data_IF_619265734048
#
_entry.id   IF_619265734048
#
_cell.length_a   1.000
_cell.length_b   1.000
_cell.length_c   1.000
_cell.angle_alpha   90.00
_cell.angle_beta   90.00
_cell.angle_gamma   90.00
#
_symmetry.space_group_name_H-M   'P 1'
#
loop_
_entity.id
_entity.type
_entity.pdbx_description
1 polymer ?
#
# COMPACT_ATOMS: atom_id res chain seq x y z
N UNK A 1 13.78 10.11 35.00
CA UNK A 1 13.15 10.48 33.73
C UNK A 1 12.40 9.75 32.93
N UNK A 2 11.35 10.31 32.75
CA UNK A 2 10.26 8.74 31.52
C UNK A 2 10.78 9.94 29.80
N UNK A 3 10.11 8.45 29.57
CA UNK A 3 10.23 8.93 28.08
C UNK A 3 8.89 9.41 27.72
N UNK A 4 8.78 10.60 26.97
CA UNK A 4 7.35 11.36 26.83
C UNK A 4 7.34 10.58 25.34
N UNK A 5 6.44 9.74 24.84
CA UNK A 5 5.76 9.60 23.51
C UNK A 5 4.76 10.95 22.91
N UNK A 6 4.74 11.26 22.18
CA UNK A 6 3.54 12.44 21.42
C UNK A 6 3.06 11.84 20.47
N UNK A 7 2.21 11.83 19.96
CA UNK A 7 1.49 11.44 18.64
C UNK A 7 0.39 12.26 18.22
N UNK A 8 0.27 12.40 16.65
CA UNK A 8 -0.20 13.86 15.93
C UNK A 8 -0.17 15.20 16.32
N UNK A 9 -1.47 15.35 16.91
CA UNK A 9 -1.60 16.57 17.14
C UNK A 9 -0.62 16.93 18.13
N UNK A 10 -0.58 16.21 19.23
CA UNK A 10 0.21 16.47 20.37
C UNK A 10 1.79 16.51 19.87
N UNK A 11 2.26 15.77 18.77
CA UNK A 11 4.00 15.77 18.24
C UNK A 11 3.66 16.93 17.41
N UNK A 12 2.26 17.99 16.75
CA UNK A 12 2.92 18.97 16.04
C UNK A 12 3.15 20.27 16.89
N UNK A 13 2.26 19.87 17.81
CA UNK A 13 2.22 21.56 18.98
C UNK A 13 3.27 21.23 19.74
N UNK A 14 4.46 19.69 20.07
CA UNK A 14 5.25 19.96 20.57
C UNK A 14 6.86 20.20 19.79
N UNK A 15 6.69 20.02 18.54
CA UNK A 15 7.38 20.19 17.38
C UNK A 15 8.44 18.50 17.66
N UNK A 16 8.27 17.84 18.40
CA UNK A 16 9.20 16.66 18.82
C UNK A 16 8.26 15.44 18.73
N UNK A 17 8.51 14.00 18.28
CA UNK A 17 8.26 12.77 18.50
C UNK A 17 8.31 12.33 19.99
N UNK A 18 9.62 12.60 20.74
CA UNK A 18 9.82 11.90 21.69
C UNK A 18 10.61 12.66 22.71
N UNK A 19 10.66 12.47 23.72
CA UNK A 19 11.84 13.60 24.75
C UNK A 19 11.54 12.80 26.11
N UNK A 20 13.02 12.96 26.54
CA UNK A 20 13.00 12.64 27.88
C UNK A 20 12.48 13.87 29.25
N UNK A 21 12.08 13.16 29.64
CA UNK A 21 11.11 14.65 30.77
C UNK A 21 11.16 13.92 32.55
N UNK A 22 11.67 15.47 33.35
CA UNK A 22 11.74 14.53 34.88
C UNK A 22 10.42 15.03 35.38
N UNK A 23 10.35 13.93 36.24
CA UNK A 23 8.70 13.44 36.95
C UNK A 23 9.16 11.80 37.37
N UNK A 24 8.51 11.81 38.78
CA UNK A 24 8.57 10.79 39.29
C UNK A 24 7.08 10.24 38.92
N UNK A 25 5.96 10.95 38.78
CA UNK A 25 4.82 10.30 38.33
C UNK A 25 3.91 10.85 36.92
N UNK A 26 2.98 10.17 36.34
CA UNK A 26 2.58 10.59 35.02
C UNK A 26 2.44 11.94 35.15
N UNK A 27 1.35 12.84 35.99
CA UNK A 27 1.33 14.16 36.15
C UNK A 27 2.25 14.85 36.47
N UNK A 28 3.43 14.65 36.61
CA UNK A 28 4.92 15.71 37.00
C UNK A 28 5.83 15.48 35.56
N UNK A 29 5.07 14.66 34.81
CA UNK A 29 5.85 14.35 33.41
C UNK A 29 5.25 14.67 32.88
N UNK A 30 3.90 15.41 32.66
CA UNK A 30 3.33 16.01 31.82
C UNK A 30 2.34 16.96 32.29
N UNK A 31 3.33 17.52 33.25
CA UNK A 31 3.43 19.03 33.98
C UNK A 31 4.61 19.37 33.37
N UNK A 32 6.05 19.19 33.54
CA UNK A 32 6.91 19.44 32.92
C UNK A 32 6.92 19.50 31.54
N UNK A 33 6.25 18.85 30.81
CA UNK A 33 6.32 18.98 29.33
C UNK A 33 5.06 20.21 29.12
N UNK A 34 3.72 20.23 29.73
CA UNK A 34 3.25 21.50 29.68
C UNK A 34 4.03 22.88 29.67
N UNK A 35 4.87 22.89 31.05
CA UNK A 35 5.59 24.07 31.08
C UNK A 35 6.59 24.20 30.06
N UNK A 36 7.29 22.83 29.23
CA UNK A 36 7.95 23.33 28.16
C UNK A 36 7.11 23.66 26.94
N UNK A 37 6.30 23.22 26.37
CA UNK A 37 5.60 22.92 25.26
C UNK A 37 4.11 24.31 25.20
N UNK A 38 4.23 25.27 26.74
CA UNK A 38 3.13 26.30 26.40
C UNK A 38 1.52 25.72 25.82
N UNK A 39 0.75 26.79 26.04
CA UNK A 39 -0.75 26.09 26.09
C UNK A 39 -0.95 25.83 24.52
N UNK A 40 -0.22 25.61 23.38
CA UNK A 40 -0.66 24.58 22.58
C UNK A 40 -0.38 23.03 22.84
N UNK A 41 0.56 23.13 23.96
CA UNK A 41 0.22 21.49 23.70
C UNK A 41 -0.56 21.17 24.89
N UNK A 42 -0.99 22.20 26.06
CA UNK A 42 -1.77 22.05 27.25
C UNK A 42 -3.25 21.93 26.76
N UNK A 43 -3.56 22.51 25.90
CA UNK A 43 -4.80 22.27 24.90
C UNK A 43 -4.93 20.86 24.31
N UNK A 44 -4.31 20.19 23.84
CA UNK A 44 -3.98 18.65 23.47
C UNK A 44 -4.13 17.63 24.58
N UNK A 45 -3.18 17.81 25.33
CA UNK A 45 -3.29 17.35 26.51
C UNK A 45 -4.84 16.96 26.78
N UNK A 46 -5.65 18.12 27.31
CA UNK A 46 -7.08 18.08 27.88
C UNK A 46 -7.90 17.03 27.66
N UNK A 47 -7.83 16.70 25.89
CA UNK A 47 -8.72 15.63 25.30
C UNK A 47 -8.06 14.22 24.88
N UNK A 48 -6.40 14.15 25.29
CA UNK A 48 -6.01 13.06 24.82
C UNK A 48 -5.82 12.44 25.77
N UNK A 49 -5.70 10.48 25.28
CA UNK A 49 -5.44 9.52 26.50
C UNK A 49 -4.36 9.43 26.48
N UNK A 50 -3.95 9.18 28.27
CA UNK A 50 -2.39 9.03 28.11
C UNK A 50 -2.32 7.21 28.95
N UNK A 51 -0.90 6.86 28.34
CA UNK A 51 -0.52 5.55 28.60
C UNK A 51 0.55 5.69 28.89
N UNK A 52 1.25 4.75 30.15
CA UNK A 52 1.93 4.22 30.55
C UNK A 52 2.87 2.80 30.47
N UNK A 53 3.95 2.69 29.36
CA UNK A 53 4.22 1.12 29.01
C UNK A 53 3.28 0.08 28.56
N UNK A 54 2.46 0.98 27.78
CA UNK A 54 1.31 0.22 26.88
C UNK A 54 0.20 -0.08 27.68
N UNK A 55 0.10 0.75 28.80
CA UNK A 55 -1.07 0.46 29.61
C UNK A 55 -1.63 1.56 30.17
N UNK A 56 -3.20 1.93 29.71
CA UNK A 56 -3.91 3.56 30.20
C UNK A 56 -3.27 3.56 31.70
N UNK A 57 -2.75 4.97 32.00
CA UNK A 57 -2.45 5.48 32.92
C UNK A 57 -3.28 6.62 33.68
N UNK A 58 -3.22 6.24 34.81
CA UNK A 58 -4.00 7.37 35.81
C UNK A 58 -2.50 8.33 36.56
N UNK A 59 -3.01 9.79 36.74
CA UNK A 59 -2.02 10.78 37.01
C UNK A 59 -0.74 10.47 37.87
N UNK A 60 -1.40 9.71 38.65
CA UNK A 60 -0.50 9.62 40.14
C UNK A 60 0.24 8.19 39.63
N UNK A 61 0.35 7.43 38.86
CA UNK A 61 0.96 6.42 38.42
C UNK A 61 2.53 6.33 38.28
N UNK A 62 3.13 5.81 39.28
CA UNK A 62 5.02 6.21 39.82
C UNK A 62 5.17 5.41 38.22
N UNK A 63 6.49 6.47 37.67
CA UNK A 63 7.39 6.58 36.43
C UNK A 63 8.79 6.62 37.05
N UNK A 64 9.43 5.54 36.37
CA UNK A 64 10.93 5.09 36.20
C UNK A 64 11.83 5.52 35.20
N UNK A 65 12.97 5.55 35.31
CA UNK A 65 13.66 5.78 33.99
C UNK A 65 13.68 5.00 32.48
N UNK A 66 12.88 4.50 32.75
CA UNK A 66 12.66 3.13 31.45
C UNK A 66 11.28 2.72 31.13
N UNK A 67 10.21 3.70 31.83
CA UNK A 67 9.05 3.74 31.66
C UNK A 67 8.69 4.74 30.40
N UNK A 68 7.56 4.43 29.58
CA UNK A 68 7.18 5.49 28.56
C UNK A 68 5.92 5.80 28.73
N UNK A 69 5.88 6.68 29.14
CA UNK A 69 4.65 7.50 28.93
C UNK A 69 3.85 8.06 27.60
N UNK A 70 2.83 7.88 27.10
CA UNK A 70 2.97 8.06 25.75
C UNK A 70 1.30 9.00 26.25
N UNK A 71 0.90 9.79 24.92
CA UNK A 71 -0.35 10.94 24.54
C UNK A 71 -0.51 10.77 23.40
N UNK A 72 -1.76 10.29 23.08
CA UNK A 72 -2.82 10.08 22.16
C UNK A 72 -4.08 11.17 22.18
N UNK A 73 -3.35 11.90 21.50
CA UNK A 73 -5.10 12.77 21.01
C UNK A 73 -5.94 12.03 20.01
N UNK A 74 -7.43 12.75 20.46
CA UNK A 74 -8.32 11.79 19.65
C UNK A 74 -7.95 11.61 17.90
N UNK A 75 -8.48 10.60 17.38
CA UNK A 75 -8.50 10.58 15.95
C UNK A 75 -9.80 10.88 15.00
N UNK A 76 -9.24 11.93 13.94
CA UNK A 76 -10.35 12.57 13.30
C UNK A 76 -11.04 11.61 13.14
N UNK A 77 -12.28 10.73 13.36
CA UNK A 77 -13.03 9.60 13.15
C UNK A 77 -13.60 9.02 14.38
N UNK A 78 -14.93 9.72 15.08
CA UNK A 78 -15.66 9.16 15.99
C UNK A 78 -16.01 8.98 17.12
N UNK A 79 -16.86 10.04 17.97
CA UNK A 79 -18.30 9.46 18.81
C UNK A 79 -17.27 10.16 20.17
N UNK A 80 -18.20 11.36 20.30
CA UNK A 80 -18.63 11.50 22.20
C UNK A 80 -19.87 11.17 22.80
N UNK A 81 -19.40 11.12 23.97
CA UNK A 81 -20.71 11.01 25.11
C UNK A 81 -20.65 12.89 25.14
N UNK A 82 -22.10 13.39 25.05
CA UNK A 82 -21.97 15.02 25.60
C UNK A 82 -22.17 15.07 26.97
N UNK A 83 -21.81 15.93 26.87
CA UNK A 83 -22.30 17.03 28.38
C UNK A 83 -21.73 18.12 28.61
N UNK A 84 -23.11 19.07 28.64
CA UNK A 84 -23.21 20.57 28.55
C UNK A 84 -22.09 21.03 29.69
N UNK A 85 -21.05 22.64 29.57
CA UNK A 85 -21.53 24.04 29.71
C UNK A 85 -20.32 24.34 29.20
N UNK A 86 -20.12 25.92 29.21
CA UNK A 86 -20.80 27.19 28.77
C UNK A 86 -20.19 27.97 28.17
N UNK A 87 -20.81 28.90 27.40
CA UNK A 87 -20.27 30.27 26.83
C UNK A 87 -19.11 30.64 27.27
N UNK A 88 -18.18 31.64 27.09
CA UNK A 88 -18.65 32.78 26.15
C UNK A 88 -17.18 33.62 25.44
N UNK A 89 -17.25 33.94 24.18
CA UNK A 89 -16.65 35.27 23.51
C UNK A 89 -15.43 35.98 23.88
N UNK A 90 -15.10 36.50 22.73
CA UNK A 90 -14.06 38.05 22.35
C UNK A 90 -12.79 37.27 22.08
N UNK A 91 -12.00 37.57 20.84
CA UNK A 91 -11.57 38.74 20.68
C UNK A 91 -10.30 39.35 20.95
N UNK A 92 -9.00 38.65 20.65
CA UNK A 92 -8.36 39.93 20.34
C UNK A 92 -7.43 39.58 19.55
N UNK A 93 -6.25 40.22 18.52
CA UNK A 93 -5.20 41.10 17.73
C UNK A 93 -4.65 42.15 18.82
N UNK A 94 -3.32 42.35 19.08
CA UNK A 94 -2.27 42.90 17.40
C UNK A 94 -1.36 42.24 17.54
N UNK A 95 -0.61 42.25 15.96
CA UNK A 95 0.13 43.34 15.11
C UNK A 95 1.65 43.53 16.10
N UNK A 96 2.44 43.08 15.12
CA UNK A 96 3.35 43.42 14.26
C UNK A 96 4.43 44.73 14.72
N UNK A 97 5.71 44.41 14.89
CA UNK A 97 6.95 45.22 14.71
C UNK A 97 8.16 44.53 14.31
N UNK A 98 8.77 45.21 13.81
CA UNK A 98 9.81 44.51 12.45
C UNK A 98 11.17 44.81 12.88
N UNK A 99 11.84 43.89 11.95
CA UNK A 99 13.96 44.64 12.21
C UNK A 99 14.54 43.35 12.29
N UNK A 100 15.45 43.11 11.88
CA UNK A 100 16.64 43.79 10.59
C UNK A 100 17.30 43.00 10.25
N UNK A 101 18.15 43.22 9.12
CA UNK A 101 19.54 42.89 9.13
C UNK A 101 19.61 41.10 8.60
N UNK A 102 19.91 40.37 8.03
CA UNK A 102 20.98 40.82 6.54
C UNK A 102 22.67 39.85 7.24
N UNK A 103 22.96 39.06 6.06
CA UNK A 103 24.42 38.58 5.63
C UNK A 103 24.74 37.42 6.60
N UNK A 104 25.86 36.64 6.20
CA UNK A 104 26.02 35.82 4.43
C UNK A 104 26.47 34.51 5.12
N UNK A 105 26.84 33.86 3.78
CA UNK A 105 27.29 32.73 3.85
C UNK A 105 28.90 32.90 4.15
N UNK A 106 29.62 31.39 4.35
CA UNK A 106 30.64 31.44 3.43
C UNK A 106 30.87 29.86 3.18
N UNK A 107 31.17 29.74 1.84
CA UNK A 107 31.71 28.79 1.10
C UNK A 107 33.13 28.03 1.55
N UNK A 108 33.17 27.23 2.11
CA UNK A 108 34.57 26.34 1.61
C UNK A 108 34.60 24.72 1.40
N UNK A 109 35.47 24.90 0.43
CA UNK A 109 36.01 23.87 -0.59
C UNK A 109 37.38 22.60 0.80
N UNK A 110 36.79 21.29 0.48
CA UNK A 110 38.00 20.08 0.34
C UNK A 110 39.05 20.01 1.02
N UNK A 111 38.94 19.11 1.57
CA UNK A 111 40.29 17.96 1.50
C UNK A 111 40.15 16.70 2.00
N UNK A 112 40.61 15.73 0.93
CA UNK A 112 40.67 14.51 0.72
C UNK A 112 42.06 14.34 1.33
N UNK A 113 41.31 12.82 2.66
CA UNK A 113 42.77 12.50 3.31
C UNK A 113 42.60 10.86 2.85
N UNK A 114 43.58 10.64 2.07
CA UNK A 114 44.17 9.04 2.20
C UNK A 114 44.08 8.10 3.34
N UNK A 115 43.91 6.84 2.65
CA UNK A 115 43.66 5.84 3.67
C UNK A 115 45.07 5.34 4.17
N UNK A 116 45.31 5.02 5.39
CA UNK A 116 46.36 4.00 5.93
C UNK A 116 46.13 2.50 6.17
N UNK A 117 47.23 1.95 6.14
CA UNK A 117 46.53 -0.04 5.71
C UNK A 117 46.66 -0.41 6.99
N UNK A 118 45.86 -1.31 7.22
CA UNK A 118 45.02 -2.16 8.60
C UNK A 118 46.32 -3.00 9.21
N UNK A 119 46.65 -3.04 10.56
CA UNK A 119 47.11 -3.95 11.43
C UNK A 119 46.66 -5.62 11.28
N UNK A 120 47.81 -6.08 11.34
CA UNK A 120 47.52 -7.76 11.04
C UNK A 120 47.00 -8.25 12.32
N UNK A 121 46.66 -9.95 12.77
CA UNK A 121 45.85 -10.28 13.29
C UNK A 121 46.71 -11.04 14.85
N UNK A 122 46.17 -10.59 15.74
CA UNK A 122 47.29 -11.00 17.29
C UNK A 122 46.31 -12.45 18.04
N UNK A 123 47.38 -13.36 18.12
CA UNK A 123 47.43 -14.61 18.29
C UNK A 123 46.01 -15.06 19.71
N UNK A 124 45.64 -16.21 19.58
CA UNK A 124 44.44 -16.87 20.44
C UNK A 124 45.80 -17.29 21.57
N UNK A 125 44.99 -17.25 23.01
CA UNK A 125 45.86 -18.54 23.98
C UNK A 125 44.52 -18.31 25.01
N UNK A 126 44.72 -19.76 25.44
CA UNK A 126 43.76 -21.02 25.60
C UNK A 126 42.63 -20.82 26.46
N UNK A 127 41.63 -21.85 26.31
CA UNK A 127 40.76 -21.97 26.94
C UNK A 127 40.61 -22.58 28.68
N UNK A 128 40.12 -22.36 29.48
CA UNK A 128 39.93 -22.67 30.59
C UNK A 128 38.71 -24.12 30.46
N UNK A 129 39.16 -25.39 31.18
CA UNK A 129 38.46 -26.79 30.95
C UNK A 129 36.69 -26.68 31.73
N UNK A 130 36.10 -27.58 31.69
CA UNK A 130 34.61 -27.97 31.83
C UNK A 130 34.50 -27.71 33.48
N UNK A 131 33.19 -27.03 33.29
CA UNK A 131 32.37 -26.72 33.84
C UNK A 131 30.82 -27.17 33.66
N UNK A 132 29.86 -28.36 33.86
CA UNK A 132 28.99 -28.95 33.83
C UNK A 132 28.13 -27.96 32.62
N UNK A 133 27.41 -29.10 32.07
CA UNK A 133 26.81 -28.25 30.76
C UNK A 133 25.06 -28.57 31.64
N UNK A 134 24.59 -26.89 31.42
CA UNK A 134 23.51 -26.64 31.61
C UNK A 134 22.41 -27.26 30.66
N UNK A 135 21.10 -27.94 30.96
CA UNK A 135 19.78 -27.82 30.10
C UNK A 135 19.56 -27.01 29.69
N UNK A 136 20.12 -27.27 27.88
CA UNK A 136 20.38 -26.49 27.05
C UNK A 136 18.92 -26.06 26.13
N UNK A 137 18.00 -27.46 26.45
CA UNK A 137 16.64 -26.92 26.09
C UNK A 137 15.18 -26.54 27.07
N UNK A 138 15.74 -26.16 28.10
CA UNK A 138 14.83 -25.47 29.17
C UNK A 138 15.61 -24.09 28.50
N UNK A 139 16.51 -23.20 28.80
CA UNK A 139 17.19 -22.26 28.36
C UNK A 139 16.78 -21.84 27.11
N UNK A 140 16.78 -22.20 25.74
CA UNK A 140 16.38 -22.17 24.39
C UNK A 140 14.81 -21.58 24.62
N UNK A 141 14.12 -22.74 25.21
CA UNK A 141 12.92 -22.16 24.87
C UNK A 141 12.55 -21.12 25.67
N UNK A 142 13.24 -20.96 26.42
CA UNK A 142 12.91 -19.60 27.75
C UNK A 142 13.54 -18.52 27.02
N UNK A 143 14.55 -18.58 26.22
CA UNK A 143 15.17 -17.40 25.31
C UNK A 143 14.46 -16.59 23.89
N UNK A 144 13.70 -18.07 23.90
CA UNK A 144 12.42 -18.20 22.62
C UNK A 144 11.48 -16.63 23.35
N UNK A 145 10.73 -17.06 24.65
CA UNK A 145 9.63 -16.78 25.28
C UNK A 145 10.13 -15.14 25.88
N UNK A 146 11.49 -15.14 26.06
CA UNK A 146 11.89 -13.57 25.89
C UNK A 146 12.11 -12.55 24.59
N UNK A 147 11.90 -13.29 23.95
CA UNK A 147 11.75 -12.57 22.38
C UNK A 147 10.38 -11.45 22.24
N UNK A 148 10.77 -10.03 23.13
CA UNK A 148 9.76 -9.31 23.20
C UNK A 148 9.95 -8.49 21.20
N UNK A 149 8.72 -9.15 20.89
CA UNK A 149 8.52 -8.45 19.28
C UNK A 149 8.77 -6.90 19.49
N UNK A 150 9.62 -6.38 18.69
CA UNK A 150 9.60 -4.58 19.22
C UNK A 150 8.96 -4.33 17.76
N UNK A 151 8.12 -3.62 17.84
CA UNK A 151 7.07 -3.01 16.28
C UNK A 151 7.83 -2.16 15.37
N UNK A 152 8.48 -2.72 14.75
CA UNK A 152 8.91 -1.71 13.45
C UNK A 152 8.77 -0.71 12.87
N UNK A 153 9.20 0.26 12.94
CA UNK A 153 8.69 1.01 11.88
C UNK A 153 8.29 1.01 10.77
N UNK A 154 7.16 1.07 9.76
CA UNK A 154 7.16 0.40 8.22
C UNK A 154 8.05 1.36 7.70
N UNK A 155 8.72 2.28 7.63
CA UNK A 155 9.81 2.61 7.22
C UNK A 155 10.85 3.43 8.39
N UNK A 156 12.00 3.62 7.88
CA UNK A 156 13.11 4.30 8.60
C UNK A 156 14.40 3.05 8.86
N UNK A 157 15.24 3.42 9.71
CA UNK A 157 16.20 2.71 9.88
C UNK A 157 16.38 2.19 11.34
N UNK A 158 16.80 0.87 11.86
CA UNK A 158 16.17 0.82 12.90
C UNK A 158 18.00 -0.45 13.70
N UNK A 159 18.03 0.73 14.82
CA UNK A 159 19.22 0.04 15.19
C UNK A 159 19.45 -1.14 16.27
N UNK A 160 20.07 -1.90 15.60
CA UNK A 160 20.02 -3.23 15.62
C UNK A 160 21.68 -3.64 16.31
N UNK A 161 21.57 -4.01 17.59
CA UNK A 161 23.15 -4.01 18.34
C UNK A 161 23.79 -3.21 18.21
N UNK A 162 23.69 -1.52 17.85
CA UNK A 162 24.15 -0.56 17.95
C UNK A 162 24.79 0.14 16.53
N UNK A 163 23.87 -1.06 15.12
CA UNK A 163 24.09 -0.69 14.24
C UNK A 163 22.61 -0.31 13.40
N UNK A 164 23.01 0.89 12.61
CA UNK A 164 21.60 1.50 12.06
C UNK A 164 21.35 0.31 10.86
N UNK A 165 20.48 -0.28 11.13
CA UNK A 165 19.98 -1.34 10.19
C UNK A 165 18.78 -0.50 9.37
N UNK A 166 19.03 -0.69 7.85
CA UNK A 166 17.39 -0.37 7.38
C UNK A 166 16.66 -1.39 7.61
N UNK A 167 15.15 -0.65 7.58
CA UNK A 167 14.24 -2.10 7.88
C UNK A 167 13.54 -2.15 6.14
N UNK A 168 13.88 -3.18 5.63
CA UNK A 168 13.50 -3.69 4.64
C UNK A 168 12.49 -2.98 3.44
N UNK A 169 12.59 -2.31 2.16
CA UNK A 169 12.07 -1.42 1.63
C UNK A 169 12.33 0.11 1.60
N UNK A 170 13.32 0.56 2.40
CA UNK A 170 13.65 2.16 2.64
C UNK A 170 14.94 2.36 1.51
N UNK A 171 15.18 1.53 0.99
CA UNK A 171 15.93 2.56 -0.15
C UNK A 171 15.24 3.49 -0.82
N UNK A 172 15.75 4.38 -0.65
CA UNK A 172 15.21 6.19 -1.66
C UNK A 172 15.27 5.59 -3.17
N UNK A 173 14.62 5.25 -4.11
CA UNK A 173 14.59 4.82 -5.11
C UNK A 173 15.21 6.45 -6.01
N UNK A 174 16.19 5.86 -6.40
CA UNK A 174 16.87 7.33 -7.14
C UNK A 174 16.56 8.28 -8.72
N UNK A 175 15.74 6.90 -9.31
CA UNK A 175 15.80 7.31 -10.57
C UNK A 175 14.49 7.63 -11.08
N UNK A 176 13.99 8.39 -11.79
CA UNK A 176 12.45 9.02 -12.16
C UNK A 176 11.79 7.78 -12.92
N UNK A 177 12.12 7.08 -13.82
CA UNK A 177 11.44 5.51 -13.80
C UNK A 177 10.95 4.26 -12.54
N UNK A 178 12.27 4.73 -11.67
CA UNK A 178 11.83 4.16 -10.36
C UNK A 178 10.70 4.37 -9.17
N UNK A 179 10.60 5.90 -9.85
CA UNK A 179 9.80 6.72 -8.92
C UNK A 179 8.41 6.17 -9.48
N UNK A 180 8.44 5.81 -11.14
CA UNK A 180 6.89 6.54 -11.88
C UNK A 180 6.48 5.00 -12.22
N UNK A 181 7.15 3.67 -12.27
CA UNK A 181 7.03 2.30 -12.19
C UNK A 181 6.78 1.46 -11.27
N UNK A 182 7.98 1.73 -10.21
CA UNK A 182 8.10 0.31 -9.44
C UNK A 182 6.83 0.04 -8.32
N UNK A 183 6.78 -1.10 -8.55
CA UNK A 183 5.69 -1.79 -7.68
C UNK A 183 6.46 -1.20 -5.76
N UNK A 184 5.52 -0.97 -5.26
CA UNK A 184 5.65 -0.87 -3.96
C UNK A 184 4.65 -2.07 -2.98
N UNK A 185 5.54 -2.34 -2.37
CA UNK A 185 4.72 -3.84 -1.43
C UNK A 185 4.26 -3.44 0.21
N UNK A 186 3.24 -2.79 0.05
CA UNK A 186 3.00 -2.66 1.83
C UNK A 186 2.35 -3.54 2.33
N UNK A 187 3.56 -4.20 3.30
CA UNK A 187 3.06 -5.33 4.32
C UNK A 187 2.55 -4.89 5.53
N UNK A 188 2.25 -4.27 5.40
CA UNK A 188 1.14 -3.36 6.85
C UNK A 188 -0.38 -3.63 6.43
N UNK A 189 -0.95 -4.28 7.67
CA UNK A 189 -2.13 -4.77 7.74
C UNK A 189 -2.65 -6.07 7.30
N UNK A 190 -3.71 -6.73 7.21
CA UNK A 190 -4.43 -7.85 6.29
C UNK A 190 -4.45 -7.94 5.33
N UNK A 191 -3.36 -8.14 4.84
CA UNK A 191 -3.14 -7.57 3.56
C UNK A 191 -3.51 -9.27 2.58
N UNK A 192 -2.98 -10.36 3.56
CA UNK A 192 -3.12 -11.52 2.82
C UNK A 192 -4.35 -12.47 3.06
N UNK A 193 -5.02 -11.54 4.03
CA UNK A 193 -6.68 -12.51 4.65
C UNK A 193 -7.35 -11.78 3.16
N UNK A 194 -7.10 -10.59 3.16
CA UNK A 194 -7.34 -9.51 2.17
C UNK A 194 -7.57 -10.62 0.69
N UNK A 195 -6.36 -10.74 0.55
CA UNK A 195 -5.86 -11.28 -0.85
C UNK A 195 -6.57 -12.87 -1.04
N UNK A 196 -6.82 -13.66 0.44
CA UNK A 196 -7.14 -14.80 0.28
C UNK A 196 -9.02 -14.65 -0.25
N UNK A 197 -9.25 -13.53 1.07
CA UNK A 197 -10.88 -13.58 0.85
C UNK A 197 -11.23 -13.30 -1.17
N UNK A 198 -10.11 -12.73 -1.50
CA UNK A 198 -10.74 -11.91 -3.00
C UNK A 198 -10.48 -13.29 -3.56
N UNK A 199 -9.49 -14.41 -3.60
CA UNK A 199 -9.41 -15.36 -4.18
C UNK A 199 -10.57 -16.55 -4.30
N UNK A 200 -11.03 -16.15 -2.89
CA UNK A 200 -12.17 -17.23 -2.57
C UNK A 200 -13.74 -16.45 -3.19
N UNK A 201 -13.68 -15.46 -3.15
CA UNK A 201 -14.80 -14.54 -3.88
C UNK A 201 -14.80 -14.51 -5.09
N UNK A 202 -13.84 -14.65 -5.75
CA UNK A 202 -13.46 -15.10 -7.29
C UNK A 202 -13.89 -16.68 -7.36
N UNK A 203 -13.26 -17.51 -7.00
CA UNK A 203 -13.69 -19.12 -7.08
C UNK A 203 -15.00 -18.92 -7.10
N UNK A 204 -15.47 -18.54 -5.93
CA UNK A 204 -17.07 -18.58 -5.50
C UNK A 204 -18.28 -18.32 -6.54
N UNK A 205 -17.62 -17.07 -6.73
CA UNK A 205 -18.31 -16.43 -8.33
C UNK A 205 -18.15 -17.23 -9.29
N UNK A 206 -17.11 -17.73 -9.76
CA UNK A 206 -16.83 -18.56 -10.60
C UNK A 206 -17.69 -19.79 -10.60
N UNK A 207 -18.00 -20.40 -9.84
CA UNK A 207 -18.73 -22.00 -9.73
C UNK A 207 -20.03 -21.17 -9.42
N UNK A 208 -20.57 -20.32 -9.07
CA UNK A 208 -22.03 -19.70 -9.23
C UNK A 208 -22.76 -19.28 -10.70
N UNK A 209 -22.13 -18.99 -11.03
CA UNK A 209 -22.23 -18.53 -12.34
C UNK A 209 -21.84 -16.78 -13.25
N UNK A 210 -22.16 -16.53 -14.30
CA UNK A 210 -22.00 -15.37 -14.83
C UNK A 210 -22.46 -13.94 -13.84
N UNK A 211 -23.65 -14.15 -13.22
CA UNK A 211 -24.15 -12.99 -12.47
C UNK A 211 -23.09 -12.92 -11.34
N UNK A 212 -23.26 -13.76 -10.50
CA UNK A 212 -22.14 -13.25 -9.43
C UNK A 212 -20.76 -12.69 -9.85
N UNK A 213 -19.97 -13.35 -11.38
CA UNK A 213 -19.02 -12.88 -11.45
C UNK A 213 -18.72 -11.20 -11.74
N UNK A 214 -19.74 -11.19 -12.71
CA UNK A 214 -19.81 -9.58 -13.25
C UNK A 214 -20.56 -8.92 -12.64
N UNK A 215 -21.20 -9.22 -11.14
CA UNK A 215 -20.91 -7.92 -10.26
C UNK A 215 -20.01 -8.26 -9.11
N UNK A 216 -18.69 -8.98 -9.00
CA UNK A 216 -17.91 -8.65 -8.46
C UNK A 216 -16.98 -7.84 -9.08
N UNK A 217 -16.70 -8.25 -10.51
CA UNK A 217 -15.22 -7.39 -11.20
C UNK A 217 -16.25 -6.30 -11.48
N UNK A 218 -17.21 -6.13 -11.72
CA UNK A 218 -17.80 -4.78 -12.20
C UNK A 218 -17.59 -3.90 -10.89
N UNK A 219 -17.86 -4.29 -9.65
CA UNK A 219 -17.83 -3.58 -8.35
C UNK A 219 -16.14 -3.57 -8.15
N UNK A 220 -15.44 -4.20 -8.63
CA UNK A 220 -14.26 -4.20 -8.51
C UNK A 220 -13.05 -2.81 -9.46
N UNK A 221 -13.80 -3.29 -10.78
CA UNK A 221 -13.40 -2.05 -12.13
C UNK A 221 -13.99 -0.29 -11.03
N UNK A 222 -15.14 -0.62 -10.87
CA UNK A 222 -15.82 0.30 -10.26
C UNK A 222 -15.06 1.42 -9.62
N UNK A 223 -14.71 0.75 -8.67
CA UNK A 223 -13.76 0.98 -6.60
C UNK A 223 -12.46 1.42 -7.45
N UNK A 224 -12.00 0.78 -8.43
CA UNK A 224 -10.30 0.69 -8.57
C UNK A 224 -10.46 2.21 -9.57
N UNK A 225 -11.06 2.53 -10.69
CA UNK A 225 -11.46 3.03 -11.55
C UNK A 225 -11.79 5.10 -10.38
N UNK A 226 -12.38 4.92 -9.38
CA UNK A 226 -12.79 5.68 -8.46
C UNK A 226 -11.47 6.39 -8.15
N UNK A 227 -10.42 5.13 -7.19
CA UNK A 227 -9.61 5.30 -6.92
C UNK A 227 -8.37 6.17 -7.52
N UNK A 228 -8.46 5.41 -8.71
CA UNK A 228 -7.60 5.97 -9.88
C UNK A 228 -7.95 7.42 -10.35
N UNK A 229 -9.19 7.84 -10.40
CA UNK A 229 -9.89 9.32 -10.69
C UNK A 229 -9.65 10.03 -9.29
N UNK A 230 -9.78 9.57 -8.45
CA UNK A 230 -9.48 10.66 -6.90
C UNK A 230 -8.05 10.70 -6.77
N UNK A 231 -6.95 9.95 -7.17
CA UNK A 231 -5.69 9.91 -6.82
C UNK A 231 -5.53 11.00 -7.69
N UNK A 232 -5.63 10.80 -9.10
CA UNK A 232 -5.61 11.86 -10.42
C UNK A 232 -5.99 13.29 -9.86
N UNK A 233 -7.03 13.52 -9.20
CA UNK A 233 -7.28 15.13 -8.55
C UNK A 233 -6.74 15.69 -7.83
N UNK A 234 -6.35 14.61 -6.04
CA UNK A 234 -5.38 14.90 -5.52
C UNK A 234 -3.84 14.99 -6.41
N UNK A 235 -3.39 15.11 -7.57
CA UNK A 235 -2.10 14.90 -8.28
C UNK A 235 -2.49 16.36 -9.40
N UNK A 236 -3.25 17.07 -9.59
CA UNK A 236 -3.74 18.29 -9.73
C UNK A 236 -4.45 18.14 -11.10
N UNK A 237 -4.47 17.08 -11.95
CA UNK A 237 -5.09 16.47 -13.04
C UNK A 237 -6.56 16.44 -12.74
N UNK A 238 -7.70 17.40 -13.98
CA UNK A 238 -8.89 17.42 -13.85
C UNK A 238 -9.34 16.36 -14.03
N UNK A 239 -10.18 15.31 -13.36
CA UNK A 239 -11.16 14.05 -13.84
C UNK A 239 -12.27 13.69 -12.87
N UNK A 240 -13.18 13.65 -13.52
CA UNK A 240 -14.85 13.35 -12.54
C UNK A 240 -14.49 11.85 -12.26
N UNK A 241 -14.43 11.54 -10.83
CA UNK A 241 -14.56 10.37 -9.92
C UNK A 241 -15.63 9.48 -10.37
N UNK A 242 -16.81 9.80 -10.10
CA UNK A 242 -18.37 9.14 -10.18
C UNK A 242 -18.21 8.44 -11.34
N UNK A 243 -17.92 9.84 -12.79
CA UNK A 243 -18.11 8.95 -14.09
C UNK A 243 -17.09 7.84 -14.09
N UNK A 244 -16.17 8.23 -13.70
CA UNK A 244 -14.69 7.00 -13.80
C UNK A 244 -15.65 5.39 -12.76
N UNK A 245 -15.90 5.53 -12.07
CA UNK A 245 -16.59 4.52 -11.05
C UNK A 245 -17.84 3.57 -11.32
N UNK A 246 -18.32 4.91 -11.94
CA UNK A 246 -19.63 4.38 -13.00
C UNK A 246 -19.56 3.41 -14.42
N UNK A 247 -18.51 4.31 -15.02
CA UNK A 247 -18.22 3.41 -16.21
C UNK A 247 -17.12 2.46 -16.12
N UNK A 248 -16.06 2.21 -15.04
CA UNK A 248 -15.39 1.35 -14.87
C UNK A 248 -16.60 0.07 -14.65
N UNK A 249 -17.28 0.32 -13.69
CA UNK A 249 -18.34 -1.14 -13.39
C UNK A 249 -18.98 -1.59 -14.43
N UNK A 250 -19.45 -0.22 -15.07
CA UNK A 250 -21.14 -0.68 -16.03
C UNK A 250 -20.20 -1.21 -17.33
N UNK A 251 -18.73 -0.92 -17.48
CA UNK A 251 -18.03 -1.86 -18.52
C UNK A 251 -17.67 -3.24 -18.36
N UNK A 252 -17.29 -3.60 -16.63
CA UNK A 252 -16.83 -4.70 -16.36
C UNK A 252 -18.53 -5.32 -16.20
N UNK A 253 -19.61 -4.82 -16.10
CA UNK A 253 -20.52 -6.03 -15.63
C UNK A 253 -21.48 -5.56 -17.24
N UNK A 254 -20.65 -5.19 -18.50
CA UNK A 254 -21.36 -5.24 -19.73
C UNK A 254 -20.72 -6.27 -20.63
N UNK A 255 -19.32 -7.31 -19.67
CA UNK A 255 -19.23 -8.68 -20.57
C UNK A 255 -19.93 -9.48 -20.22
N UNK A 256 -21.16 -9.57 -18.92
CA UNK A 256 -22.04 -10.56 -18.90
C UNK A 256 -23.21 -10.37 -20.01
N UNK A 257 -23.01 -9.54 -20.78
CA UNK A 257 -24.23 -9.10 -21.93
C UNK A 257 -23.50 -9.49 -23.70
N UNK A 258 -21.98 -9.68 -23.60
CA UNK A 258 -21.33 -9.75 -24.93
C UNK A 258 -19.97 -8.72 -25.18
N UNK A 259 -19.75 -9.20 -25.80
CA UNK A 259 -18.52 -8.26 -25.92
C UNK A 259 -19.15 -6.74 -26.91
N UNK A 260 -19.87 -7.21 -27.39
CA UNK A 260 -20.78 -5.74 -27.96
C UNK A 260 -20.79 -4.51 -27.02
N UNK A 261 -21.78 -5.32 -26.17
CA UNK A 261 -21.91 -4.34 -24.77
C UNK A 261 -21.04 -3.78 -24.22
N UNK A 262 -19.90 -4.47 -24.13
CA UNK A 262 -18.60 -4.01 -23.24
C UNK A 262 -17.79 -2.50 -24.23
N UNK A 263 -17.90 -2.93 -25.35
CA UNK A 263 -18.16 -1.94 -27.16
C UNK A 263 -18.71 -0.88 -26.43
N UNK A 264 -20.17 -0.72 -26.17
CA UNK A 264 -21.26 -0.22 -26.51
C UNK A 264 -21.03 1.03 -24.80
N UNK A 265 -21.34 0.09 -23.79
CA UNK A 265 -20.68 0.65 -22.84
C UNK A 265 -19.21 1.65 -22.28
N UNK A 266 -18.38 1.04 -23.32
CA UNK A 266 -17.00 2.13 -23.50
C UNK A 266 -17.82 3.48 -24.34
N UNK A 267 -17.96 3.19 -25.02
CA UNK A 267 -18.59 4.70 -26.06
C UNK A 267 -19.79 5.10 -25.00
N UNK A 268 -20.16 4.80 -24.54
CA UNK A 268 -21.31 5.42 -23.35
C UNK A 268 -20.43 6.19 -22.23
N UNK A 269 -19.73 5.52 -21.75
CA UNK A 269 -18.65 6.78 -20.92
C UNK A 269 -17.50 7.64 -21.39
N UNK A 270 -17.46 7.08 -22.40
CA UNK A 270 -16.69 8.60 -23.60
C UNK A 270 -17.71 9.87 -23.44
N UNK A 271 -18.40 9.64 -24.07
CA UNK A 271 -19.84 10.53 -23.84
C UNK A 271 -20.37 11.22 -22.30
N UNK A 272 -20.62 10.29 -21.50
CA UNK A 272 -20.83 11.02 -20.03
C UNK A 272 -19.54 11.95 -19.80
N UNK A 273 -18.00 11.06 -20.03
CA UNK A 273 -17.02 11.76 -19.45
C UNK A 273 -16.81 13.05 -20.11
N UNK A 274 -17.48 13.19 -21.52
CA UNK A 274 -17.44 14.85 -22.13
C UNK A 274 -18.78 15.26 -21.72
N UNK A 275 -19.51 14.95 -21.55
CA UNK A 275 -21.04 15.41 -21.12
C UNK A 275 -20.58 16.69 -19.74
N UNK A 276 -20.77 15.57 -18.72
CA UNK A 276 -20.15 15.52 -17.20
C UNK A 276 -19.23 16.74 -17.10
N UNK A 277 -17.64 16.78 -17.81
CA UNK A 277 -16.99 17.67 -17.52
C UNK A 277 -17.28 18.66 -18.35
N UNK A 278 -18.35 18.97 -19.32
CA UNK A 278 -19.10 20.40 -20.24
C UNK A 278 -19.83 20.85 -19.35
N UNK A 279 -20.85 20.01 -18.37
CA UNK A 279 -21.54 20.88 -17.00
C UNK A 279 -20.65 21.58 -16.12
N UNK A 280 -19.78 20.83 -15.99
CA UNK A 280 -18.67 21.12 -14.31
C UNK A 280 -18.24 21.79 -14.70
N UNK A 281 -17.30 22.18 -15.51
CA UNK A 281 -15.81 22.91 -16.32
C UNK A 281 -16.56 24.22 -16.67
N UNK A 282 -15.53 25.48 -16.65
CA UNK A 282 -15.94 26.54 -17.74
C UNK A 282 -15.38 26.65 -18.87
N UNK A 283 -14.53 26.15 -19.17
CA UNK A 283 -12.95 25.90 -20.26
C UNK A 283 -12.73 24.62 -20.96
N UNK A 284 -12.82 24.75 -22.20
CA UNK A 284 -12.98 23.70 -22.94
C UNK A 284 -11.73 22.72 -22.92
N UNK A 285 -10.73 23.21 -22.93
CA UNK A 285 -9.58 22.78 -22.32
C UNK A 285 -9.42 21.69 -21.21
N UNK A 286 -10.06 22.41 -20.22
CA UNK A 286 -10.48 21.77 -18.99
C UNK A 286 -11.26 20.74 -19.04
N UNK A 287 -12.11 20.71 -19.51
CA UNK A 287 -13.01 19.49 -20.16
C UNK A 287 -12.43 18.63 -20.67
N UNK A 288 -11.77 18.65 -22.05
CA UNK A 288 -11.03 17.45 -22.59
C UNK A 288 -10.32 16.81 -21.83
N UNK A 289 -9.62 17.51 -20.84
CA UNK A 289 -8.33 17.24 -19.84
C UNK A 289 -9.03 16.23 -18.65
N UNK A 290 -10.07 16.37 -18.21
CA UNK A 290 -11.02 15.82 -17.35
C UNK A 290 -12.11 14.57 -18.12
N UNK A 291 -12.34 14.66 -19.09
CA UNK A 291 -12.85 13.97 -20.03
C UNK A 291 -11.62 13.00 -20.25
N UNK A 292 -10.86 12.94 -20.78
CA UNK A 292 -9.92 12.03 -20.95
C UNK A 292 -9.17 11.44 -19.87
N UNK A 293 -8.96 12.17 -19.15
CA UNK A 293 -8.37 11.53 -17.45
C UNK A 293 -9.59 10.64 -16.85
N UNK A 294 -10.97 11.06 -16.77
CA UNK A 294 -12.23 10.19 -16.50
C UNK A 294 -12.10 9.18 -16.97
N UNK A 295 -11.74 9.14 -18.45
CA UNK A 295 -11.98 7.75 -19.44
C UNK A 295 -11.07 6.80 -19.56
N UNK A 296 -9.25 7.31 -18.79
CA UNK A 296 -8.43 6.79 -18.53
C UNK A 296 -8.57 5.82 -17.61
N UNK A 297 -9.14 6.62 -16.39
CA UNK A 297 -9.25 5.88 -15.02
C UNK A 297 -10.77 4.72 -15.28
N UNK A 298 -11.51 4.63 -16.19
CA UNK A 298 -12.68 3.43 -16.57
C UNK A 298 -11.89 2.24 -17.26
N UNK A 299 -12.00 2.96 -18.21
CA UNK A 299 -11.84 2.02 -19.78
C UNK A 299 -10.99 0.87 -19.19
N UNK A 300 -9.69 0.78 -18.85
CA UNK A 300 -8.81 0.24 -18.41
C UNK A 300 -9.04 -1.32 -17.59
N UNK A 301 -9.81 -1.15 -15.99
CA UNK A 301 -10.51 -1.78 -14.93
C UNK A 301 -11.37 -2.23 -15.76
N UNK A 302 -12.48 -1.68 -16.11
CA UNK A 302 -13.59 -2.26 -16.55
C UNK A 302 -13.31 -3.01 -17.69
N UNK A 303 -12.41 -3.01 -18.81
CA UNK A 303 -12.26 -3.79 -20.04
C UNK A 303 -11.69 -5.27 -19.41
N UNK A 304 -10.36 -4.43 -18.51
CA UNK A 304 -10.12 -5.96 -17.93
C UNK A 304 -11.09 -6.73 -16.99
N UNK A 305 -11.88 -6.50 -16.17
CA UNK A 305 -13.04 -6.91 -15.65
C UNK A 305 -14.17 -7.78 -16.37
N UNK A 306 -14.67 -7.38 -17.55
CA UNK A 306 -15.46 -7.36 -18.50
C UNK A 306 -14.82 -8.53 -19.60
N UNK A 307 -13.35 -8.52 -19.34
CA UNK A 307 -12.83 -9.65 -20.34
C UNK A 307 -12.94 -10.62 -19.53
N UNK A 308 -12.50 -10.89 -17.62
CA UNK A 308 -12.70 -11.81 -17.09
C UNK A 308 -14.22 -12.28 -17.39
N UNK A 309 -14.99 -11.91 -17.18
CA UNK A 309 -16.23 -12.02 -17.48
C UNK A 309 -16.58 -13.00 -18.95
N UNK A 310 -16.41 -11.93 -19.86
CA UNK A 310 -16.43 -12.99 -21.66
C UNK A 310 -15.59 -14.15 -21.18
N UNK A 311 -14.39 -13.93 -21.07
CA UNK A 311 -13.41 -15.44 -20.88
C UNK A 311 -14.19 -16.49 -20.36
N UNK A 312 -15.49 -16.44 -19.08
CA UNK A 312 -16.47 -17.38 -18.58
C UNK A 312 -17.18 -17.85 -19.88
N UNK A 313 -17.63 -17.20 -20.48
CA UNK A 313 -18.75 -17.08 -21.56
C UNK A 313 -18.23 -18.15 -22.88
N UNK A 314 -16.86 -17.56 -23.21
CA UNK A 314 -16.38 -18.57 -24.04
C UNK A 314 -15.87 -19.88 -23.77
N UNK A 315 -15.23 -20.16 -22.54
CA UNK A 315 -14.92 -21.65 -21.91
C UNK A 315 -14.56 -21.39 -20.68
N UNK A 316 -15.37 -22.04 -19.81
CA UNK A 316 -15.15 -22.04 -18.25
C UNK A 316 -14.00 -22.62 -17.74
N UNK A 317 -13.17 -23.27 -18.30
CA UNK A 317 -11.71 -23.68 -18.18
C UNK A 317 -10.83 -22.76 -18.36
N UNK A 318 -10.94 -22.38 -19.04
CA UNK A 318 -10.11 -20.65 -19.68
C UNK A 318 -10.12 -19.84 -19.10
N UNK A 319 -11.47 -19.29 -18.07
CA UNK A 319 -11.45 -18.10 -17.04
C UNK A 319 -11.10 -19.33 -15.99
N UNK A 320 -10.60 -20.67 -15.29
CA UNK A 320 -10.69 -20.67 -14.54
C UNK A 320 -9.14 -20.39 -14.38
N UNK A 321 -8.28 -21.24 -15.09
CA UNK A 321 -7.14 -20.95 -15.58
C UNK A 321 -6.53 -19.85 -15.81
N UNK A 322 -6.92 -19.06 -15.93
CA UNK A 322 -6.95 -16.80 -15.98
C UNK A 322 -6.48 -16.56 -14.73
N UNK A 323 -7.73 -16.76 -13.96
CA UNK A 323 -7.65 -16.51 -12.52
C UNK A 323 -6.68 -16.90 -11.47
N UNK A 324 -6.30 -18.59 -12.01
CA UNK A 324 -5.17 -19.50 -11.23
C UNK A 324 -3.40 -18.59 -11.76
N UNK A 325 -3.91 -18.25 -12.85
CA UNK A 325 -2.09 -17.99 -13.32
C UNK A 325 -2.62 -16.73 -12.79
N UNK A 326 -3.02 -15.83 -12.59
CA UNK A 326 -3.00 -14.36 -12.38
C UNK A 326 -3.02 -14.72 -10.66
N UNK A 327 -3.48 -15.32 -10.17
CA UNK A 327 -3.48 -15.80 -8.57
C UNK A 327 -2.38 -16.39 -8.18
N UNK A 328 -1.63 -17.24 -9.07
CA UNK A 328 -0.62 -17.29 -8.71
C UNK A 328 0.67 -16.76 -9.16
N UNK A 329 0.85 -15.80 -10.00
CA UNK A 329 1.58 -14.85 -9.89
C UNK A 329 1.91 -13.72 -8.95
N UNK A 330 0.44 -12.99 -8.58
CA UNK A 330 -0.04 -12.09 -7.62
C UNK A 330 0.28 -12.64 -5.98
N UNK A 331 0.65 -13.73 -5.60
CA UNK A 331 0.70 -15.03 -4.45
C UNK A 331 3.08 -14.99 -4.67
N UNK A 332 3.16 -15.11 -6.09
CA UNK A 332 4.82 -15.57 -6.09
C UNK A 332 5.42 -14.12 -5.80
N UNK A 333 4.82 -12.63 -6.37
CA UNK A 333 5.22 -11.73 -6.25
C UNK A 333 4.72 -11.10 -4.92
N UNK A 334 3.89 -10.97 -4.36
CA UNK A 334 3.61 -10.70 -2.94
C UNK A 334 4.58 -11.33 -1.80
N UNK A 335 4.74 -12.76 -2.13
CA UNK A 335 5.51 -13.47 -0.90
C UNK A 335 6.67 -13.28 -1.06
N UNK A 336 7.46 -13.36 -2.12
CA UNK A 336 9.07 -12.40 -2.43
C UNK A 336 9.52 -10.99 -2.29
N UNK A 337 8.55 -10.54 -3.32
CA UNK A 337 8.89 -9.00 -3.57
C UNK A 337 8.41 -8.06 -2.29
N UNK A 338 7.52 -8.54 -1.14
CA UNK A 338 7.61 -7.76 0.60
C UNK A 338 8.96 -7.88 1.02
N UNK A 339 9.82 -8.78 0.75
CA UNK A 339 11.10 -9.05 1.52
C UNK A 339 12.02 -8.34 0.89
N UNK A 340 12.11 -8.53 -0.86
CA UNK A 340 13.24 -8.20 -1.60
C UNK A 340 14.28 -6.95 -1.33
N UNK A 341 15.26 -6.99 -1.83
CA UNK A 341 16.33 -5.62 -2.14
C UNK A 341 15.86 -4.98 -3.12
N UNK A 342 15.56 -5.23 -4.24
CA UNK A 342 15.32 -4.88 -5.64
C UNK A 342 13.59 -5.26 -5.98
N UNK A 343 13.50 -4.37 -6.61
CA UNK A 343 11.82 -4.76 -7.59
C UNK A 343 11.67 -5.09 -8.24
N UNK A 344 12.52 -6.49 -8.49
CA UNK A 344 12.77 -7.47 -9.90
C UNK A 344 12.45 -8.62 -8.87
N UNK A 345 12.97 -9.26 -8.29
CA UNK A 345 12.87 -10.52 -7.27
C UNK A 345 11.09 -11.03 -7.19
N UNK A 346 9.96 -9.77 -6.89
CA UNK A 346 9.05 -10.27 -6.90
C UNK A 346 8.33 -11.02 -7.95
N UNK A 347 8.58 -9.80 -9.14
CA UNK A 347 7.73 -10.20 -10.53
C UNK A 347 8.24 -11.42 -11.08
N UNK A 348 9.84 -11.49 -10.77
CA UNK A 348 10.50 -12.82 -11.22
C UNK A 348 9.96 -14.46 -10.85
N UNK A 349 9.61 -13.99 -9.50
CA UNK A 349 9.22 -15.13 -8.77
C UNK A 349 7.83 -15.57 -8.95
N UNK A 350 6.88 -14.26 -9.02
CA UNK A 350 5.40 -14.30 -10.12
C UNK A 350 5.47 -15.04 -11.46
N UNK A 351 6.08 -15.03 -11.82
CA UNK A 351 6.63 -15.37 -13.40
C UNK A 351 6.78 -17.47 -13.29
N UNK A 352 7.93 -17.09 -12.57
CA UNK A 352 8.36 -18.77 -12.13
C UNK A 352 6.83 -19.67 -11.84
N UNK A 353 6.05 -19.23 -10.58
CA UNK A 353 5.24 -19.61 -9.98
C UNK A 353 4.22 -19.76 -11.08
N UNK A 354 3.98 -18.70 -12.21
CA UNK A 354 3.43 -19.21 -13.63
C UNK A 354 3.72 -20.31 -14.15
N UNK A 355 5.04 -20.42 -14.09
CA UNK A 355 5.50 -21.42 -15.24
C UNK A 355 5.34 -23.08 -14.88
N UNK A 356 5.13 -22.95 -12.67
CA UNK A 356 4.81 -24.31 -12.38
C UNK A 356 3.46 -24.49 -12.77
N UNK A 357 2.62 -23.63 -11.93
CA UNK A 357 0.92 -23.76 -12.49
C UNK A 357 0.73 -23.92 -13.90
N UNK A 358 1.34 -23.63 -14.81
CA UNK A 358 1.49 -23.90 -15.90
C UNK A 358 1.90 -25.16 -16.56
N UNK A 359 3.03 -25.79 -15.80
CA UNK A 359 3.09 -27.74 -16.54
C UNK A 359 1.74 -28.08 -15.20
N UNK A 360 1.38 -27.57 -14.39
CA UNK A 360 0.46 -28.49 -13.73
C UNK A 360 -0.88 -28.22 -14.66
N UNK A 361 -1.33 -27.48 -15.34
CA UNK A 361 -2.57 -27.09 -16.29
C UNK A 361 -2.12 -27.90 -17.67
N UNK A 362 -1.02 -27.95 -17.88
CA UNK A 362 -0.46 -29.20 -19.13
C UNK A 362 -0.87 -30.57 -18.77
N UNK A 363 -0.82 -30.91 -17.35
CA UNK A 363 -0.43 -32.35 -17.25
C UNK A 363 -2.35 -32.65 -16.71
N UNK A 364 -3.12 -32.10 -16.33
CA UNK A 364 -4.67 -31.99 -16.00
C UNK A 364 -5.00 -31.79 -17.24
N UNK A 365 -4.70 -31.36 -18.44
CA UNK A 365 -5.58 -31.08 -19.85
C UNK A 365 -6.79 -30.73 -19.61
N UNK A 366 -6.77 -29.65 -18.40
CA UNK A 366 -8.12 -28.76 -18.57
C UNK A 366 -8.43 -27.86 -19.74
N UNK A 367 -9.50 -28.13 -20.37
CA UNK A 367 -10.30 -27.46 -21.84
C UNK A 367 -10.12 -25.68 -21.85
N UNK A 368 -9.60 -25.38 -22.60
CA UNK A 368 -9.03 -26.18 -23.81
C UNK A 368 -7.36 -25.85 -24.03
N UNK A 369 -6.46 -26.48 -22.77
CA UNK A 369 -5.23 -26.29 -22.72
C UNK A 369 -4.81 -27.69 -22.54
N UNK A 370 -4.74 -28.15 -24.28
CA UNK A 370 -4.17 -29.72 -24.37
C UNK A 370 -3.11 -29.71 -25.09
N UNK A 371 -1.70 -29.58 -23.72
CA UNK A 371 -0.96 -29.89 -23.73
C UNK A 371 -0.28 -28.24 -24.60
N UNK A 372 0.43 -27.63 -26.16
CA UNK A 372 1.03 -26.85 -25.92
C UNK A 372 0.31 -25.80 -25.87
N UNK A 373 -1.21 -25.51 -25.77
CA UNK A 373 -2.11 -24.32 -25.70
C UNK A 373 -1.52 -23.86 -24.12
N UNK A 374 -1.44 -24.66 -23.05
CA UNK A 374 -0.91 -24.75 -21.46
C UNK A 374 -0.24 -23.76 -21.38
N UNK A 375 1.32 -23.84 -22.14
CA UNK A 375 2.72 -23.18 -22.28
C UNK A 375 2.16 -22.06 -23.19
N UNK A 376 1.76 -22.06 -23.72
CA UNK A 376 1.39 -20.79 -24.66
C UNK A 376 0.47 -19.64 -23.83
N UNK A 377 -0.54 -19.98 -23.35
CA UNK A 377 -1.30 -19.39 -22.29
C UNK A 377 -0.03 -18.96 -21.06
N UNK A 378 0.44 -20.07 -20.32
CA UNK A 378 1.46 -19.66 -19.22
C UNK A 378 2.37 -18.46 -19.74
N UNK A 379 2.87 -18.54 -21.14
CA UNK A 379 3.55 -17.36 -21.56
C UNK A 379 3.16 -16.07 -21.55
N UNK A 380 1.86 -16.24 -22.25
CA UNK A 380 1.21 -15.25 -22.18
C UNK A 380 1.27 -14.63 -20.40
N UNK A 381 0.77 -15.39 -20.10
CA UNK A 381 0.22 -14.54 -18.50
C UNK A 381 1.76 -13.75 -17.92
N UNK A 382 2.83 -14.56 -17.83
CA UNK A 382 4.33 -14.82 -17.64
C UNK A 382 4.69 -13.11 -18.03
N UNK A 383 4.24 -12.86 -19.25
CA UNK A 383 4.57 -11.35 -19.68
C UNK A 383 3.41 -10.61 -19.56
N UNK A 384 2.31 -10.76 -19.39
CA UNK A 384 1.13 -9.62 -19.36
C UNK A 384 0.83 -9.44 -18.06
N UNK A 385 1.11 -10.38 -17.16
CA UNK A 385 1.30 -9.96 -15.56
C UNK A 385 1.76 -8.77 -15.11
N UNK A 386 3.03 -8.70 -15.62
CA UNK A 386 3.86 -7.45 -15.15
C UNK A 386 3.74 -6.55 -15.34
N UNK A 387 3.65 -6.83 -17.17
CA UNK A 387 3.20 -5.52 -17.91
C UNK A 387 1.87 -4.64 -17.37
N UNK A 388 0.94 -5.97 -16.57
CA UNK A 388 -0.18 -4.80 -16.28
C UNK A 388 -0.40 -3.79 -14.66
N UNK A 389 0.89 -4.39 -13.62
CA UNK A 389 1.34 -3.97 -13.04
C UNK A 389 1.91 -2.43 -12.98
N UNK A 390 2.92 -2.83 -14.16
CA UNK A 390 3.33 -1.47 -15.04
C UNK A 390 2.39 -0.64 -15.57
N UNK A 391 1.15 -1.02 -16.40
CA UNK A 391 0.49 -0.18 -16.78
C UNK A 391 -0.78 0.17 -15.60
N UNK A 392 -0.83 -0.25 -14.91
CA UNK A 392 -2.05 0.43 -13.58
C UNK A 392 -1.11 1.15 -13.07
N UNK A 393 0.68 1.42 -13.06
CA UNK A 393 1.34 2.43 -12.73
C UNK A 393 1.23 3.81 -13.24
N UNK A 394 1.30 3.06 -14.54
CA UNK A 394 1.34 4.64 -15.27
C UNK A 394 -0.03 4.95 -15.40
N UNK A 395 -1.41 4.41 -15.29
CA UNK A 395 -2.51 4.76 -14.99
C UNK A 395 -2.61 6.04 -13.74
N UNK A 396 -2.19 5.50 -12.65
CA UNK A 396 -1.79 6.20 -11.48
C UNK A 396 -1.14 7.49 -11.94
N UNK A 397 -1.36 8.51 -10.62
CA UNK A 397 -0.16 9.55 -10.99
C UNK A 397 0.93 9.36 -10.11
N UNK A 398 1.09 8.13 -9.64
CA UNK A 398 2.66 7.88 -8.69
C UNK A 398 2.43 6.24 -8.49
N UNK A 399 3.45 5.94 -8.46
CA UNK A 399 3.51 4.34 -8.43
C UNK A 399 3.29 4.01 -6.74
N UNK A 400 3.39 4.84 -6.13
CA UNK A 400 2.89 5.01 -4.38
C UNK A 400 2.11 5.48 -4.03
N UNK A 401 1.06 5.76 -5.11
CA UNK A 401 -0.18 6.07 -4.93
C UNK A 401 -1.20 4.94 -4.26
N UNK A 402 -1.84 5.32 -3.22
CA UNK A 402 -2.77 4.42 -2.12
C UNK A 402 -3.64 3.87 -3.33
N UNK A 403 -3.86 3.22 -4.12
CA UNK A 403 -5.08 2.51 -4.32
C UNK A 403 -5.37 0.89 -4.74
N UNK A 404 -5.53 0.41 -3.12
CA UNK A 404 -5.73 -0.97 -2.79
C UNK A 404 -6.16 -1.67 -4.34
N UNK A 405 -7.46 -1.19 -4.48
CA UNK A 405 -8.57 -1.78 -5.36
C UNK A 405 -8.20 -1.72 -7.16
N UNK A 406 -7.33 -0.99 -6.76
CA UNK A 406 -6.81 -0.79 -8.56
C UNK A 406 -5.46 -1.95 -8.70
N UNK A 407 -4.60 -2.22 -7.70
CA UNK A 407 -3.44 -2.83 -7.26
C UNK A 407 -4.24 -4.39 -6.63
N UNK A 408 -5.52 -4.83 -6.78
CA UNK A 408 -6.05 -5.84 -6.92
C UNK A 408 -5.80 -6.47 -7.88
N UNK A 409 -6.50 -5.49 -9.11
CA UNK A 409 -6.74 -5.95 -10.27
C UNK A 409 -5.56 -5.82 -11.59
N UNK A 410 -4.66 -5.24 -11.01
CA UNK A 410 -3.73 -4.97 -11.84
C UNK A 410 -2.72 -5.92 -12.93
N UNK A 411 -2.55 -6.63 -12.37
CA UNK A 411 -1.96 -8.17 -13.36
C UNK A 411 -3.27 -8.27 -14.22
N UNK A 412 -4.50 -8.01 -14.21
CA UNK A 412 -5.45 -8.63 -15.18
C UNK A 412 -5.89 -7.62 -16.67
N UNK A 413 -5.15 -6.49 -16.41
CA UNK A 413 -5.09 -4.97 -17.05
C UNK A 413 -5.21 -5.42 -18.30
N UNK A 414 -3.72 -6.26 -18.64
CA UNK A 414 -3.35 -6.63 -19.78
C UNK A 414 -3.55 -8.10 -20.25
N UNK A 415 -3.94 -9.21 -19.06
CA UNK A 415 -3.89 -10.15 -18.99
C UNK A 415 -5.10 -10.92 -19.49
N UNK A 416 -6.24 -9.96 -19.03
CA UNK A 416 -7.64 -10.40 -19.49
C UNK A 416 -7.74 -10.36 -20.34
N UNK A 417 -7.57 -8.86 -21.34
CA UNK A 417 -8.24 -8.89 -22.74
C UNK A 417 -7.32 -9.72 -23.66
N UNK A 418 -5.81 -9.68 -23.53
CA UNK A 418 -5.26 -10.82 -24.69
C UNK A 418 -5.38 -11.84 -24.18
N UNK A 419 -5.59 -12.74 -23.08
CA UNK A 419 -6.61 -14.07 -22.71
C UNK A 419 -7.78 -13.95 -23.57
N UNK A 420 -8.98 -13.25 -23.08
CA UNK A 420 -9.62 -13.38 -23.77
C UNK A 420 -9.88 -13.52 -25.44
N UNK A 421 -9.21 -12.43 -25.92
CA UNK A 421 -8.65 -12.53 -27.22
C UNK A 421 -7.96 -14.13 -27.92
N UNK A 422 -7.12 -14.26 -26.97
CA UNK A 422 -6.31 -15.21 -27.28
C UNK A 422 -6.95 -16.64 -27.54
N UNK A 423 -7.92 -16.73 -26.23
CA UNK A 423 -8.96 -17.95 -26.02
C UNK A 423 -9.81 -17.99 -27.02
N UNK A 424 -10.81 -16.76 -27.71
CA UNK A 424 -11.76 -16.71 -28.48
C UNK A 424 -11.22 -17.22 -30.18
N UNK A 425 -9.85 -17.14 -30.24
CA UNK A 425 -9.33 -17.21 -31.79
C UNK A 425 -9.13 -18.92 -31.36
N UNK A 426 -8.62 -19.29 -30.28
CA UNK A 426 -8.40 -21.01 -30.13
C UNK A 426 -9.64 -21.81 -30.07
N UNK A 427 -10.90 -21.44 -29.20
CA UNK A 427 -12.54 -21.67 -29.48
C UNK A 427 -12.69 -21.96 -30.85
N UNK A 428 -12.61 -20.64 -32.04
CA UNK A 428 -13.08 -20.27 -32.78
C UNK A 428 -12.41 -21.40 -33.95
N UNK A 429 -10.95 -21.82 -33.82
CA UNK A 429 -10.32 -22.83 -34.58
C UNK A 429 -10.66 -24.43 -34.46
N UNK A 430 -11.30 -24.58 -33.21
CA UNK A 430 -11.88 -26.28 -33.00
C UNK A 430 -12.89 -26.32 -33.02
N UNK A 431 -14.18 -25.32 -33.63
CA UNK A 431 -15.63 -25.59 -33.67
C UNK A 431 -15.48 -25.04 -35.69
#
# INVERSE_FOLDING_TARGET
MAVLRLFAAAREAAGTASEDVPGATVDEVLAAARARHGDAFARVLESSRVWCNGTPAEGGQAVGPDDEVAVLPPVSGGAEPSSARGRQVSRDRPAAGPGDRARAHPRRHRRVRRAGPPPAPEAASPAPADAGAPDERGEAADRLTRLRSVPLPPTGQVRVRGRDRPVSGTGARRTVVGRRYAVVYDTSGHKVTLGVLWFVAVVGSLALGWAPLALLFGIAAGWAALEAAMRSREAGRAAEPWVAALGGGAIGAAGAAGSEYVGGAILLVVVAAAVAAALTLPRRDEVLAAAGTSVLCAVPFGLASACVVLTRDLEIGAAVVLVLFASAYEAGDFLIGSGASNSVEGPLVGILTIAVTGAIVAVLQVPPFDGAPAFTFAALAAVACPLGQLACSAILPAADARAPSARRVDSLLLLAPAWAFTCGLLVASQG
#
